data_IF_223950467105
#
_entry.id   IF_223950467105
#
_cell.length_a   1.000
_cell.length_b   1.000
_cell.length_c   1.000
_cell.angle_alpha   90.00
_cell.angle_beta   90.00
_cell.angle_gamma   90.00
#
_symmetry.space_group_name_H-M   'P 1'
#
loop_
_entity.id
_entity.type
_entity.pdbx_description
1 polymer ?
#
# COMPACT_ATOMS: atom_id res chain seq x y z
N UNK A 1 -9.02 -15.58 7.78
CA UNK A 1 -8.21 -14.74 7.47
C UNK A 1 -9.02 -14.08 6.12
N UNK A 2 -8.66 -12.54 6.62
CA UNK A 2 -8.76 -11.42 5.59
C UNK A 2 -7.96 -11.60 4.42
N UNK A 3 -8.63 -11.05 2.56
CA UNK A 3 -7.63 -11.29 1.43
C UNK A 3 -6.44 -10.67 1.84
N UNK A 4 -6.65 -9.25 1.99
CA UNK A 4 -5.53 -8.47 1.91
C UNK A 4 -4.25 -8.79 2.93
N UNK A 5 -4.51 -9.21 4.48
CA UNK A 5 -3.55 -10.01 4.64
C UNK A 5 -2.96 -11.75 4.30
N UNK A 6 -3.72 -12.29 3.38
CA UNK A 6 -3.43 -13.24 2.84
C UNK A 6 -2.47 -12.96 1.68
N UNK A 7 -2.50 -12.12 1.17
CA UNK A 7 -1.78 -11.45 -0.30
C UNK A 7 -0.38 -10.98 0.55
N UNK A 8 -0.50 -10.38 1.46
CA UNK A 8 0.53 -9.98 2.07
C UNK A 8 1.43 -10.65 2.16
N UNK A 9 1.04 -11.62 3.06
CA UNK A 9 1.36 -12.60 4.01
C UNK A 9 2.60 -13.69 2.43
N UNK A 10 1.26 -14.08 1.34
CA UNK A 10 1.91 -14.48 -0.04
C UNK A 10 3.12 -13.53 -1.03
N UNK A 11 3.30 -12.24 -0.22
CA UNK A 11 3.88 -11.33 -0.92
C UNK A 11 3.46 -11.29 -2.55
N UNK A 12 1.99 -10.96 -2.33
CA UNK A 12 1.49 -11.44 -3.71
C UNK A 12 0.92 -10.28 -4.32
N UNK A 13 2.01 -9.09 -4.97
CA UNK A 13 2.19 -7.46 -5.61
C UNK A 13 0.62 -7.39 -6.23
N UNK A 14 0.45 -8.09 -7.45
CA UNK A 14 -0.71 -8.43 -7.92
C UNK A 14 -2.24 -8.44 -7.43
N UNK A 15 -2.36 -9.04 -6.03
CA UNK A 15 -3.28 -9.45 -5.54
C UNK A 15 -3.87 -8.28 -4.47
N UNK A 16 -2.40 -7.91 -4.01
CA UNK A 16 -2.92 -6.50 -3.19
C UNK A 16 -2.94 -5.18 -4.03
N UNK A 17 -2.71 -5.26 -5.09
CA UNK A 17 -3.36 -4.27 -6.03
C UNK A 17 -4.83 -3.96 -6.38
N UNK A 18 -4.92 -5.63 -6.96
CA UNK A 18 -6.83 -5.72 -7.06
C UNK A 18 -7.53 -5.65 -6.41
N UNK A 19 -6.98 -5.60 -4.87
CA UNK A 19 -7.75 -5.38 -3.70
C UNK A 19 -7.95 -3.29 -3.56
N UNK A 20 -7.23 -2.92 -3.72
CA UNK A 20 -7.50 -0.87 -3.71
C UNK A 20 -8.28 -0.52 -5.17
N UNK A 21 -9.03 0.34 -4.20
CA UNK A 21 -10.02 0.86 -5.04
C UNK A 21 -9.02 2.22 -5.82
N UNK A 22 -9.68 2.37 -6.86
CA UNK A 22 -9.30 3.45 -7.81
C UNK A 22 -8.91 4.70 -7.45
N UNK A 23 -9.52 5.09 -6.43
CA UNK A 23 -9.63 6.22 -5.59
C UNK A 23 -9.09 6.38 -4.64
N UNK A 24 -7.90 5.30 -3.57
CA UNK A 24 -7.59 4.65 -2.89
C UNK A 24 -6.80 5.73 -2.15
N UNK A 25 -7.00 6.55 -1.07
CA UNK A 25 -6.06 7.24 -0.41
C UNK A 25 -5.12 6.91 0.33
N UNK A 26 -3.47 6.86 0.43
CA UNK A 26 -2.72 6.05 1.58
C UNK A 26 -2.01 7.40 2.23
N UNK A 27 -2.32 7.19 3.72
CA UNK A 27 -1.34 7.52 4.34
C UNK A 27 -0.29 7.09 5.49
N UNK A 28 0.79 7.75 4.76
CA UNK A 28 2.31 7.12 5.03
C UNK A 28 2.49 7.17 6.61
N UNK A 29 3.38 6.66 7.42
CA UNK A 29 3.70 6.59 8.71
C UNK A 29 4.67 7.89 8.68
N UNK A 30 5.63 8.39 7.89
CA UNK A 30 7.15 8.79 7.29
C UNK A 30 6.39 10.25 6.78
N UNK A 31 5.34 10.51 6.42
CA UNK A 31 4.81 11.94 5.03
C UNK A 31 3.79 12.12 5.97
N UNK A 32 3.54 13.36 6.14
CA UNK A 32 1.96 13.80 6.37
C UNK A 32 1.58 14.06 5.77
N UNK A 33 2.01 14.63 3.76
CA UNK A 33 0.97 14.45 3.32
C UNK A 33 0.03 13.61 2.94
N UNK A 34 -0.96 12.93 2.64
CA UNK A 34 -1.77 11.67 1.76
C UNK A 34 -1.16 11.80 0.26
N UNK A 35 -0.85 10.04 0.24
CA UNK A 35 -0.82 9.63 -1.67
C UNK A 35 -2.29 9.49 -2.01
N UNK A 36 -3.13 10.18 -3.21
CA UNK A 36 -4.22 9.95 -4.00
C UNK A 36 -3.82 8.72 -5.09
N UNK A 37 -4.53 7.90 -4.78
CA UNK A 37 -4.72 6.91 -6.08
C UNK A 37 -4.19 5.73 -6.02
N UNK A 38 -4.72 4.75 -6.89
CA UNK A 38 -4.14 3.43 -6.59
C UNK A 38 -2.23 3.42 -7.54
N UNK A 39 -2.50 3.53 -8.71
CA UNK A 39 -1.25 3.60 -8.93
C UNK A 39 0.06 3.68 -8.03
N UNK A 40 0.14 4.73 -7.47
CA UNK A 40 1.41 5.27 -6.61
C UNK A 40 0.98 4.57 -5.15
N UNK A 41 -0.35 4.14 -4.48
CA UNK A 41 -0.50 2.95 -3.76
C UNK A 41 0.00 1.93 -3.45
N UNK A 42 -0.11 1.77 -5.06
CA UNK A 42 0.12 -0.19 -5.24
C UNK A 42 2.13 0.42 -5.33
N UNK A 43 2.26 1.20 -5.93
CA UNK A 43 4.06 1.67 -6.16
C UNK A 43 4.86 1.59 -4.85
N UNK A 44 3.86 2.15 -3.79
CA UNK A 44 4.43 2.41 -2.18
C UNK A 44 4.57 1.60 -1.40
N UNK A 45 3.45 0.08 -1.94
CA UNK A 45 3.39 -0.80 -1.01
C UNK A 45 4.40 -2.18 -1.61
N UNK A 46 4.84 -2.06 -2.88
CA UNK A 46 5.92 -2.56 -3.69
C UNK A 46 7.05 -1.94 -2.83
N UNK A 47 7.40 -0.89 -2.31
CA UNK A 47 8.51 -0.24 -2.09
C UNK A 47 8.63 -1.15 -0.37
N UNK A 48 7.70 -0.75 0.02
CA UNK A 48 7.83 -1.15 1.68
C UNK A 48 7.89 -2.98 1.84
N UNK A 49 7.44 -3.47 0.57
CA UNK A 49 7.69 -5.05 0.64
C UNK A 49 9.10 -5.16 0.49
N UNK A 50 9.89 -4.57 -0.16
CA UNK A 50 11.53 -4.71 -0.20
C UNK A 50 12.52 -4.07 0.99
N UNK A 51 11.61 -3.14 1.70
CA UNK A 51 12.43 -2.26 2.82
C UNK A 51 12.26 -3.40 4.18
N UNK A 52 11.07 -3.92 3.96
CA UNK A 52 10.64 -4.66 5.26
C UNK A 52 10.79 -5.72 5.67
N UNK A 53 11.51 -6.67 6.63
CA UNK A 53 12.36 -7.94 6.61
C UNK A 53 11.60 -8.88 7.51
N UNK A 54 11.39 -9.67 7.53
CA UNK A 54 10.58 -10.66 8.56
C UNK A 54 9.03 -10.29 9.03
N UNK A 55 8.55 -9.71 7.85
CA UNK A 55 7.53 -9.13 8.03
C UNK A 55 6.21 -10.36 8.53
N UNK A 56 5.17 -10.07 9.52
CA UNK A 56 4.23 -11.07 10.42
C UNK A 56 3.68 -10.22 10.84
N UNK A 57 2.09 -10.34 10.54
CA UNK A 57 0.99 -9.86 10.80
C UNK A 57 1.00 -10.97 12.36
N UNK A 58 0.88 -9.81 13.34
CA UNK A 58 0.08 -10.35 14.76
C UNK A 58 -0.94 -10.50 15.47
N UNK A 59 -1.57 -9.37 15.18
CA UNK A 59 -3.45 -9.27 15.27
C UNK A 59 -3.91 -8.61 13.84
N UNK A 60 -5.23 -9.44 14.31
CA UNK A 60 -6.04 -8.72 13.79
C UNK A 60 -7.56 -8.03 14.08
N UNK A 61 -8.18 -6.57 14.08
CA UNK A 61 -9.16 -6.50 14.45
C UNK A 61 -9.98 -6.32 13.51
N UNK A 62 -11.58 -6.64 13.35
CA UNK A 62 -11.97 -6.00 12.84
C UNK A 62 -13.26 -5.67 12.89
N UNK A 63 -14.46 -4.55 12.50
CA UNK A 63 -15.88 -4.32 13.07
C UNK A 63 -16.51 -5.62 12.32
N UNK A 64 -17.98 -5.43 12.99
CA UNK A 64 -19.09 -6.36 12.70
C UNK A 64 -19.22 -6.45 11.31
N UNK A 65 -19.36 -5.02 10.99
CA UNK A 65 -20.10 -4.76 9.08
C UNK A 65 -18.78 -5.09 8.25
N UNK A 66 -17.56 -5.55 8.81
CA UNK A 66 -16.23 -5.66 7.56
C UNK A 66 -16.15 -4.32 7.11
N UNK A 67 -16.36 -3.42 7.65
CA UNK A 67 -15.54 -2.31 6.83
C UNK A 67 -14.56 -1.30 7.28
N UNK A 68 -14.36 -1.61 8.50
CA UNK A 68 -12.63 -0.86 9.43
C UNK A 68 -11.89 -2.37 9.57
N UNK A 69 -10.68 -2.53 9.29
CA UNK A 69 -9.85 -3.74 9.75
C UNK A 69 -8.50 -2.86 10.62
N UNK A 70 -8.28 -3.16 11.36
CA UNK A 70 -6.81 -2.74 11.99
C UNK A 70 -5.62 -4.29 11.90
N UNK A 71 -4.35 -4.47 11.28
CA UNK A 71 -3.80 -5.37 11.49
C UNK A 71 -2.63 -4.94 11.57
N UNK A 72 -2.31 -5.36 12.96
CA UNK A 72 -0.99 -5.31 13.74
C UNK A 72 0.41 -5.89 12.88
N UNK A 73 1.57 -5.36 12.67
CA UNK A 73 2.47 -6.17 12.35
C UNK A 73 3.42 -6.09 13.24
N UNK A 74 4.93 -6.92 12.71
CA UNK A 74 5.96 -6.79 13.39
C UNK A 74 7.08 -7.13 12.22
N UNK A 75 8.17 -5.95 12.06
CA UNK A 75 9.29 -7.11 10.87
C UNK A 75 10.57 -5.63 11.47
N UNK A 76 11.60 -5.85 10.54
CA UNK A 76 12.88 -5.02 10.94
C UNK A 76 12.86 -4.58 10.00
N UNK A 77 13.42 -3.25 9.77
CA UNK A 77 14.43 -2.30 8.87
C UNK A 77 15.14 -1.61 9.18
N UNK A 78 16.21 -2.05 8.19
CA UNK A 78 17.63 -0.92 8.51
C UNK A 78 18.03 -1.82 9.89
N UNK A 79 18.25 -3.06 10.46
CA UNK A 79 18.31 -3.90 11.62
C UNK A 79 17.26 -3.60 12.75
N UNK A 80 16.70 -2.58 12.32
CA UNK A 80 15.93 -2.05 14.46
C UNK A 80 14.29 -3.06 13.40
N UNK A 81 13.71 -3.35 15.05
CA UNK A 81 12.50 -4.04 15.26
C UNK A 81 11.37 -2.78 14.96
N UNK A 82 10.37 -3.01 14.30
CA UNK A 82 9.46 -1.77 14.06
C UNK A 82 8.41 -2.93 14.25
N UNK A 83 6.85 -1.87 14.97
CA UNK A 83 5.84 -2.59 15.02
C UNK A 83 5.25 -1.62 14.49
N UNK A 84 4.35 -1.82 13.56
CA UNK A 84 2.85 -0.92 12.98
C UNK A 84 1.51 -1.28 13.11
N UNK A 85 0.94 -0.68 12.53
CA UNK A 85 -0.47 -1.07 12.16
C UNK A 85 -0.88 -0.66 11.00
N UNK A 86 -1.59 -1.27 10.15
CA UNK A 86 -2.28 -1.34 8.83
C UNK A 86 -3.84 -0.36 9.18
N UNK A 87 -4.35 0.40 9.19
CA UNK A 87 -5.77 0.72 9.03
C UNK A 87 -6.16 0.77 7.98
N UNK A 88 -7.32 -0.34 7.98
CA UNK A 88 -8.15 -0.30 5.99
C UNK A 88 -9.58 0.20 6.69
N UNK A 89 -10.16 0.78 5.62
CA UNK A 89 -11.33 1.33 4.92
C UNK A 89 -11.38 0.89 3.72
N UNK A 90 -12.73 -0.41 3.91
CA UNK A 90 -13.31 -1.49 2.09
C UNK A 90 -14.70 -0.14 2.14
N UNK A 91 -14.73 0.25 1.13
CA UNK A 91 -16.11 0.56 0.35
C UNK A 91 -16.97 -0.93 -0.12
N UNK A 92 -18.16 -0.21 -0.48
CA UNK A 92 -19.33 -1.36 -0.78
C UNK A 92 -19.01 -2.36 -2.07
N UNK A 93 -17.67 -2.42 -2.58
CA UNK A 93 -17.61 -3.05 -3.06
C UNK A 93 -16.19 -3.85 -2.77
N UNK A 94 -16.33 -3.62 -1.33
CA UNK A 94 -14.93 -4.72 -0.94
C UNK A 94 -13.75 -4.49 -1.26
N UNK A 95 -13.29 -3.48 -1.81
CA UNK A 95 -12.17 -2.62 -1.74
C UNK A 95 -11.66 -2.07 -1.01
N UNK A 96 -10.23 -1.17 -0.82
CA UNK A 96 -9.83 -0.38 -0.07
C UNK A 96 -9.67 0.55 -0.63
N UNK A 97 -10.57 1.67 -0.05
CA UNK A 97 -10.47 3.35 -0.18
C UNK A 97 -9.83 4.16 0.64
N UNK A 98 -9.01 4.07 2.05
CA UNK A 98 -8.74 4.40 2.86
C UNK A 98 -7.50 3.43 3.48
N UNK A 99 -6.23 3.95 3.35
CA UNK A 99 -5.03 2.88 4.39
C UNK A 99 -4.34 3.68 4.65
N UNK A 100 -4.07 3.78 6.16
CA UNK A 100 -3.20 4.63 6.72
C UNK A 100 -2.49 3.74 7.66
N UNK A 101 -1.22 3.97 7.88
CA UNK A 101 0.01 3.19 8.53
C UNK A 101 0.67 3.76 9.61
N UNK A 102 0.19 3.48 10.83
CA UNK A 102 1.34 3.65 12.03
C UNK A 102 2.27 3.22 12.56
N UNK A 103 3.60 3.53 12.99
CA UNK A 103 5.10 2.53 13.12
C UNK A 103 5.08 3.15 14.27
N UNK A 104 5.82 2.30 15.41
CA UNK A 104 7.06 2.56 16.28
C UNK A 104 7.65 1.87 16.46
N UNK A 105 8.91 1.88 17.21
CA UNK A 105 8.99 3.24 18.10
C UNK A 105 9.66 4.58 17.21
N UNK A 106 10.05 5.64 17.70
CA UNK A 106 10.16 6.69 17.03
C UNK A 106 11.65 6.49 16.16
N UNK A 107 12.91 5.81 16.13
CA UNK A 107 13.77 4.92 15.78
C UNK A 107 13.86 4.12 14.89
N UNK A 108 12.45 3.10 14.49
CA UNK A 108 12.41 2.19 13.70
C UNK A 108 11.19 3.31 12.54
N UNK A 109 10.54 4.42 13.11
CA UNK A 109 10.47 4.92 11.84
C UNK A 109 10.88 6.12 11.23
N UNK A 110 11.69 6.37 12.10
CA UNK A 110 13.15 7.12 11.51
C UNK A 110 14.31 6.20 10.03
N UNK A 111 14.36 4.80 10.50
CA UNK A 111 14.82 4.03 9.99
C UNK A 111 14.05 3.22 8.35
N UNK A 112 12.91 3.67 8.77
CA UNK A 112 11.89 3.21 7.62
C UNK A 112 11.83 4.69 6.68
N UNK A 113 11.55 5.60 7.14
CA UNK A 113 11.78 7.07 6.23
C UNK A 113 13.01 7.14 5.50
N UNK A 114 14.05 6.98 6.35
CA UNK A 114 15.43 6.82 5.32
C UNK A 114 15.09 5.66 4.47
N UNK A 115 14.96 4.56 4.59
CA UNK A 115 14.75 2.86 3.42
C UNK A 115 14.07 3.42 2.58
N UNK A 116 12.20 4.43 2.60
CA UNK A 116 11.41 4.35 1.59
C UNK A 116 12.21 5.79 1.17
N UNK A 117 12.82 6.47 1.73
CA UNK A 117 13.65 7.67 0.60
C UNK A 117 14.38 7.05 -0.26
N UNK A 118 15.15 5.80 0.11
CA UNK A 118 16.17 5.48 -0.98
C UNK A 118 15.44 4.75 -1.78
N UNK A 119 13.98 4.45 -1.73
CA UNK A 119 13.11 3.87 -3.05
C UNK A 119 12.30 4.86 -3.49
N UNK A 120 12.40 6.14 -3.17
CA UNK A 120 11.34 6.95 -3.80
C UNK A 120 11.62 7.18 -5.41
N UNK A 121 12.50 7.45 -5.86
CA UNK A 121 12.93 7.23 -7.00
C UNK A 121 11.94 6.00 -7.92
N UNK A 122 12.37 5.10 -7.64
CA UNK A 122 11.66 3.65 -7.98
C UNK A 122 10.12 3.45 -7.83
N UNK A 123 9.57 4.05 -6.60
CA UNK A 123 8.37 4.28 -6.70
C UNK A 123 8.07 5.07 -7.64
N UNK A 124 8.38 6.37 -7.52
CA UNK A 124 8.10 7.63 -8.55
C UNK A 124 7.55 7.00 -9.78
N UNK A 125 8.68 6.01 -10.60
CA UNK A 125 8.87 5.70 -11.93
C UNK A 125 8.10 4.52 -12.31
N UNK A 126 7.69 3.71 -11.21
CA UNK A 126 6.68 2.65 -10.99
C UNK A 126 4.87 3.11 -11.30
N UNK A 127 4.80 4.28 -10.67
CA UNK A 127 4.11 5.12 -10.43
C UNK A 127 3.21 5.55 -11.86
N UNK A 128 4.17 6.05 -12.34
CA UNK A 128 4.50 6.68 -13.68
C UNK A 128 3.79 5.73 -14.67
N UNK A 129 4.79 5.01 -15.01
CA UNK A 129 4.64 3.46 -15.65
C UNK A 129 3.00 3.09 -15.54
N UNK A 130 2.81 2.88 -14.51
CA UNK A 130 1.33 2.53 -14.41
C UNK A 130 0.07 3.51 -14.65
N UNK A 131 0.47 4.94 -14.99
CA UNK A 131 -0.30 6.10 -14.80
C UNK A 131 -0.24 6.44 -16.55
N UNK A 132 1.15 5.76 -17.16
CA UNK A 132 1.29 6.18 -18.33
C UNK A 132 0.77 5.29 -19.45
N UNK A 133 0.77 4.09 -19.01
CA UNK A 133 0.04 2.76 -19.61
C UNK A 133 -1.52 3.23 -19.97
N UNK A 134 -1.97 2.96 -18.19
CA UNK A 134 -3.76 3.55 -18.24
C UNK A 134 -4.18 4.75 -19.41
N UNK A 135 -2.82 5.87 -19.20
CA UNK A 135 -3.35 6.49 -20.06
C UNK A 135 -2.94 6.31 -21.78
N UNK A 136 -2.14 5.65 -21.98
CA UNK A 136 -2.60 4.86 -23.40
C UNK A 136 -2.85 4.44 -23.89
N UNK A 137 -3.80 3.15 -22.88
CA UNK A 137 -4.77 1.94 -22.99
C UNK A 137 -6.02 2.92 -23.49
N UNK A 138 -6.53 4.13 -22.76
CA UNK A 138 -7.27 4.99 -22.64
C UNK A 138 -7.66 5.65 -24.44
N UNK A 139 -6.22 6.03 -24.49
CA UNK A 139 -6.19 7.08 -25.56
C UNK A 139 -6.12 5.63 -26.81
N UNK A 140 -5.30 4.71 -26.67
CA UNK A 140 -5.55 3.56 -27.50
C UNK A 140 -7.15 3.49 -28.37
N UNK A 141 -7.98 3.14 -26.64
CA UNK A 141 -9.16 2.98 -26.90
C UNK A 141 -10.66 4.00 -28.05
N UNK A 142 -9.94 5.33 -27.56
CA UNK A 142 -10.27 6.20 -27.84
C UNK A 142 -10.36 6.40 -29.41
N UNK A 143 -8.95 6.18 -30.11
CA UNK A 143 -8.84 6.08 -31.47
C UNK A 143 -9.83 4.91 -31.97
N UNK A 144 -10.16 3.38 -31.74
CA UNK A 144 -11.29 2.68 -32.26
C UNK A 144 -12.93 3.35 -32.32
N UNK A 145 -13.04 4.17 -32.10
CA UNK A 145 -14.38 4.68 -31.92
C UNK A 145 -14.53 5.69 -33.20
N UNK A 146 -13.39 5.65 -33.88
CA UNK A 146 -13.99 6.92 -34.88
C UNK A 146 -13.60 6.80 -36.38
N UNK A 147 -13.44 4.99 -36.47
CA UNK A 147 -13.29 4.57 -37.49
C UNK A 147 -14.46 4.03 -38.46
#
# INVERSE_FOLDING_TARGET
MHPFRQAVENRDATAIEALLAEEVVFTSPVAFKPYPGKAVTAAILRGVMRVLEDFTYVREIADPAGRDHALVFTATVGGRRIQGCDFLHFDEEGRIDDFTVMVRPLSAAQALAEAMGAQFDRIAAEAAEASGAASAGAASAGNGAGA
#
